data_IF_672465857096
#
_entry.id   IF_672465857096
#
_cell.length_a   1.000
_cell.length_b   1.000
_cell.length_c   1.000
_cell.angle_alpha   90.00
_cell.angle_beta   90.00
_cell.angle_gamma   90.00
#
_symmetry.space_group_name_H-M   'P 1'
#
loop_
_entity.id
_entity.type
_entity.pdbx_description
1 polymer ?
#
# COMPACT_ATOMS: atom_id res chain seq x y z
N UNK A 1 7.96 13.92 -8.09
CA UNK A 1 6.91 14.20 -7.27
C UNK A 1 6.45 13.09 -6.53
N UNK A 2 6.96 12.35 -5.79
CA UNK A 2 6.88 10.52 -5.47
C UNK A 2 7.67 10.35 -4.08
N UNK A 3 9.02 10.53 -3.97
CA UNK A 3 9.51 10.59 -2.93
C UNK A 3 9.27 11.31 -1.89
N UNK A 4 7.95 11.72 -1.84
CA UNK A 4 7.46 12.52 -0.68
C UNK A 4 6.28 11.93 0.15
N UNK A 5 6.69 10.43 -0.40
CA UNK A 5 5.71 9.13 -0.12
C UNK A 5 7.29 8.59 1.15
N UNK A 6 7.67 8.45 1.20
CA UNK A 6 9.24 7.81 1.66
C UNK A 6 8.49 8.54 3.20
N UNK A 7 8.62 7.16 4.12
CA UNK A 7 8.76 7.45 5.34
C UNK A 7 6.82 7.64 5.99
N UNK A 8 6.05 7.97 4.71
CA UNK A 8 4.91 7.86 5.52
C UNK A 8 4.36 6.70 5.87
N UNK A 9 3.53 6.87 6.83
CA UNK A 9 2.02 5.66 7.11
C UNK A 9 1.54 5.92 6.35
N UNK A 10 0.81 4.55 5.79
CA UNK A 10 -0.05 4.46 4.38
C UNK A 10 -1.09 3.42 5.02
N UNK A 11 -2.44 3.63 4.49
CA UNK A 11 -3.39 2.25 4.13
C UNK A 11 -3.29 1.93 2.93
N UNK A 12 -3.03 0.80 2.56
CA UNK A 12 -3.22 0.16 0.93
C UNK A 12 -4.57 -0.57 0.92
N UNK A 13 -5.27 -0.08 0.09
CA UNK A 13 -6.55 -1.02 -0.12
C UNK A 13 -5.98 -2.28 -0.99
N UNK A 14 -6.86 -3.32 -0.48
CA UNK A 14 -6.54 -4.93 -1.47
C UNK A 14 -7.82 -5.09 -2.27
N UNK A 15 -7.60 -5.65 -3.19
CA UNK A 15 -8.72 -5.87 -4.48
C UNK A 15 -8.43 -7.60 -5.04
N UNK A 16 -9.32 -8.22 -5.08
CA UNK A 16 -9.15 -9.50 -5.85
C UNK A 16 -8.96 -8.80 -7.17
N UNK A 17 -8.88 -10.36 -7.98
CA UNK A 17 -8.74 -9.99 -10.09
C UNK A 17 -9.82 -9.38 -10.08
N UNK A 18 -10.99 -9.67 -9.71
CA UNK A 18 -12.08 -9.28 -9.97
C UNK A 18 -12.69 -7.86 -9.68
N UNK A 19 -11.60 -7.44 -8.90
CA UNK A 19 -11.89 -6.02 -8.77
C UNK A 19 -12.84 -5.96 -7.38
N UNK A 20 -13.01 -6.60 -7.05
CA UNK A 20 -13.94 -6.81 -5.56
C UNK A 20 -12.90 -6.76 -4.32
N UNK A 21 -13.16 -5.42 -3.23
CA UNK A 21 -12.58 -4.88 -2.32
C UNK A 21 -12.39 -6.16 -1.28
N UNK A 22 -10.95 -6.37 -0.52
CA UNK A 22 -10.82 -7.71 0.05
C UNK A 22 -10.69 -6.95 1.54
N UNK A 23 -10.29 -5.76 1.49
CA UNK A 23 -10.43 -5.40 3.15
C UNK A 23 -8.67 -4.54 2.96
N UNK A 24 -8.34 -3.73 3.62
CA UNK A 24 -7.26 -2.78 3.77
C UNK A 24 -6.28 -3.22 4.71
N UNK A 25 -4.38 -3.03 4.60
CA UNK A 25 -3.57 -2.88 5.56
C UNK A 25 -3.01 -1.77 5.65
N UNK A 26 -2.26 -1.17 7.21
CA UNK A 26 -1.36 -0.35 7.64
C UNK A 26 0.16 -0.95 7.06
N UNK A 27 0.90 0.43 6.65
CA UNK A 27 2.08 -0.22 6.79
C UNK A 27 2.46 1.54 6.56
N UNK A 28 4.27 1.30 6.01
CA UNK A 28 5.17 2.41 5.93
C UNK A 28 5.80 2.42 4.74
N UNK A 29 5.68 2.80 4.28
CA UNK A 29 6.52 3.80 2.68
C UNK A 29 7.80 3.39 3.07
N UNK A 30 9.18 2.59 2.06
CA UNK A 30 10.29 2.29 2.31
C UNK A 30 11.15 2.88 1.11
N UNK A 31 10.34 2.38 0.33
CA UNK A 31 11.13 3.16 -1.73
C UNK A 31 9.90 3.49 -2.22
N UNK A 32 9.99 4.26 -3.06
CA UNK A 32 9.59 4.68 -5.01
C UNK A 32 9.95 4.46 -6.12
N UNK A 33 9.01 3.58 -6.86
CA UNK A 33 10.10 3.24 -8.15
C UNK A 33 9.14 3.21 -9.34
N UNK A 34 8.90 4.77 -9.83
CA UNK A 34 8.59 5.16 -11.24
C UNK A 34 8.77 3.91 -12.35
N UNK A 35 7.07 4.07 -12.93
CA UNK A 35 7.25 3.70 -14.40
C UNK A 35 7.88 2.24 -14.40
N UNK A 36 7.37 1.65 -13.37
CA UNK A 36 8.06 0.03 -13.30
C UNK A 36 7.13 -0.55 -14.25
N UNK A 37 7.63 -1.82 -15.20
CA UNK A 37 6.59 -2.36 -16.01
C UNK A 37 6.01 -3.66 -15.33
N UNK A 38 4.59 -3.64 -15.38
CA UNK A 38 4.42 -4.49 -14.47
C UNK A 38 3.17 -5.86 -15.13
N UNK A 39 3.41 -5.41 -16.68
CA UNK A 39 2.55 -6.55 -17.55
C UNK A 39 3.19 -5.91 -19.40
N UNK A 40 3.18 -6.59 -19.91
CA UNK A 40 3.37 -6.29 -21.30
C UNK A 40 2.61 -4.76 -21.67
N UNK A 41 3.35 -3.34 -21.91
CA UNK A 41 3.25 -2.04 -22.16
C UNK A 41 2.56 -1.40 -21.03
N UNK A 42 2.57 -2.20 -20.42
CA UNK A 42 1.50 -1.48 -18.48
C UNK A 42 2.75 -0.88 -17.60
N UNK A 43 2.77 0.26 -17.19
CA UNK A 43 3.84 0.78 -16.39
C UNK A 43 3.28 1.59 -15.40
N UNK A 44 2.96 1.11 -14.27
CA UNK A 44 2.63 1.62 -12.32
C UNK A 44 3.95 2.38 -12.14
N UNK A 45 3.66 3.15 -11.23
CA UNK A 45 4.27 3.76 -10.53
C UNK A 45 3.85 3.09 -8.88
N UNK A 46 5.07 2.37 -8.61
CA UNK A 46 5.42 1.53 -7.42
C UNK A 46 6.01 2.61 -6.10
N UNK A 47 5.15 2.05 -4.85
CA UNK A 47 5.88 2.46 -3.91
C UNK A 47 6.27 0.95 -2.80
N UNK A 48 6.92 0.55 -2.24
CA UNK A 48 7.37 -0.19 -1.33
C UNK A 48 6.86 -0.33 0.05
N UNK A 49 6.02 -0.61 0.76
CA UNK A 49 5.78 -0.83 1.86
C UNK A 49 6.20 -1.92 2.94
N UNK A 50 6.85 -1.93 3.94
CA UNK A 50 7.42 -2.11 5.11
C UNK A 50 6.66 -2.42 6.28
N UNK A 51 6.66 -2.68 7.26
CA UNK A 51 5.51 -3.33 8.94
C UNK A 51 4.35 -2.99 8.20
N UNK A 52 3.93 -4.28 7.34
CA UNK A 52 2.40 -4.42 7.47
C UNK A 52 2.00 -4.85 8.24
N UNK A 53 0.70 -4.55 9.12
CA UNK A 53 -0.27 -4.77 9.41
C UNK A 53 -1.76 -4.89 8.84
N UNK A 54 -2.21 -6.36 9.21
CA UNK A 54 -3.31 -6.67 8.56
C UNK A 54 -4.64 -6.47 9.62
N UNK A 55 -4.24 -5.93 11.06
CA UNK A 55 -5.34 -5.31 11.73
C UNK A 55 -5.34 -7.22 12.90
N UNK A 56 -4.83 -8.12 12.35
CA UNK A 56 -5.03 -9.46 13.47
C UNK A 56 -3.13 -9.69 13.50
N UNK A 57 -2.78 -9.76 14.54
CA UNK A 57 -1.20 -10.14 14.97
C UNK A 57 -1.06 -11.45 14.71
N UNK A 58 -2.21 -12.34 14.64
CA UNK A 58 -1.86 -13.96 14.81
C UNK A 58 -1.57 -13.96 12.75
N UNK A 59 -1.90 -13.35 12.13
CA UNK A 59 -1.80 -13.58 10.65
C UNK A 59 -0.94 -12.52 10.14
N UNK A 60 0.21 -12.84 10.48
CA UNK A 60 0.99 -11.75 8.97
C UNK A 60 0.84 -11.74 7.44
N UNK A 61 1.15 -10.33 7.07
CA UNK A 61 0.65 -9.76 5.94
C UNK A 61 1.87 -10.81 5.24
N UNK A 62 1.42 -11.87 3.57
CA UNK A 62 2.60 -12.50 3.19
C UNK A 62 1.77 -11.71 1.58
N UNK A 63 3.10 -11.68 1.18
CA UNK A 63 3.07 -11.02 -0.12
C UNK A 63 3.60 -12.32 -1.13
N UNK A 64 3.21 -12.19 -2.43
CA UNK A 64 3.15 -13.28 -3.67
C UNK A 64 4.59 -14.07 -3.77
N UNK A 65 5.83 -13.44 -3.00
CA UNK A 65 6.92 -13.72 -2.86
C UNK A 65 6.98 -15.27 -1.61
N UNK A 66 6.31 -14.95 -0.80
CA UNK A 66 6.47 -15.58 0.47
C UNK A 66 6.73 -15.00 1.65
N UNK A 67 7.21 -13.72 0.93
CA UNK A 67 7.97 -12.39 2.27
C UNK A 67 6.81 -11.95 2.87
N UNK A 68 7.01 -12.05 4.86
CA UNK A 68 6.32 -10.81 5.44
C UNK A 68 6.15 -9.89 5.67
N UNK A 69 4.89 -9.14 6.07
CA UNK A 69 4.92 -7.50 6.14
C UNK A 69 5.44 -6.89 5.15
N UNK A 70 6.15 -7.09 4.23
CA UNK A 70 6.85 -6.29 3.38
C UNK A 70 6.11 -6.51 1.40
N UNK A 71 5.40 -5.09 0.83
CA UNK A 71 5.21 -5.77 -0.88
C UNK A 71 5.39 -4.56 -1.49
N UNK A 72 5.30 -4.48 -2.86
CA UNK A 72 4.80 -3.37 -3.81
C UNK A 72 3.67 -3.25 -4.08
N UNK A 73 3.15 -2.14 -3.42
CA UNK A 73 1.86 -1.87 -4.27
C UNK A 73 2.13 -0.62 -5.24
N UNK A 74 0.70 -0.29 -5.79
CA UNK A 74 0.49 0.52 -7.11
C UNK A 74 0.11 1.83 -5.96
N UNK A 75 0.88 3.19 -6.39
CA UNK A 75 0.72 4.43 -5.78
C UNK A 75 -0.81 4.99 -5.75
N UNK A 76 -1.92 4.28 -6.68
CA UNK A 76 -3.20 4.80 -6.77
C UNK A 76 -3.59 3.58 -5.65
N UNK A 77 -3.33 2.85 -5.12
CA UNK A 77 -4.17 1.79 -3.55
C UNK A 77 -4.03 2.00 -2.42
N UNK A 78 -2.92 3.26 -2.47
CA UNK A 78 -2.48 3.67 -0.82
C UNK A 78 -3.25 4.85 -0.85
N UNK A 79 -3.64 5.04 0.38
CA UNK A 79 -3.66 6.18 0.96
C UNK A 79 -3.02 6.32 2.44
N UNK A 80 -2.33 8.24 2.08
CA UNK A 80 -1.69 8.41 3.14
C UNK A 80 -2.74 8.58 4.60
N UNK A 81 -1.59 7.99 6.00
CA UNK A 81 -2.21 8.42 6.95
C UNK A 81 -1.62 9.68 7.62
N UNK A 82 -2.74 10.51 7.09
CA UNK A 82 -2.22 11.77 7.75
C UNK A 82 -2.47 12.09 9.36
N UNK A 83 -1.31 12.32 10.66
CA UNK A 83 -2.36 12.18 11.94
C UNK A 83 -2.89 13.49 12.07
N UNK A 84 -1.87 14.61 11.35
CA UNK A 84 -2.34 16.22 11.53
C UNK A 84 -3.71 16.75 10.72
N UNK A 85 -4.94 15.93 10.07
CA UNK A 85 -5.74 16.15 9.29
C UNK A 85 -6.97 15.75 10.19
N UNK A 86 -7.83 17.09 10.87
CA UNK A 86 -9.55 16.39 11.37
C UNK A 86 -10.16 15.74 10.34
N UNK A 87 -11.05 14.20 10.88
CA UNK A 87 -11.80 13.79 9.57
C UNK A 87 -12.94 14.50 9.84
N UNK A 88 -12.82 15.55 8.46
CA UNK A 88 -14.24 16.31 8.31
C UNK A 88 -14.95 14.88 7.18
N UNK A 89 -15.75 14.63 8.08
CA UNK A 89 -17.03 13.84 7.81
C UNK A 89 -17.62 14.13 9.30
N UNK A 90 -18.24 15.19 9.09
CA UNK A 90 -19.73 15.66 9.17
C UNK A 90 -21.22 14.87 8.99
N UNK A 91 -21.63 13.96 9.59
CA UNK A 91 -23.19 13.44 9.36
C UNK A 91 -23.84 14.44 9.13
#
# INVERSE_FOLDING_TARGET
MSYTLVGKQVRVHLYSRDGIALGTVTGRVADYAPKVEVGPGMKKDLVYVVDIETGDPEVPYKNSTGEENESWFAVQDIEVIDDEAPRLFSN
#
